data_IF_625398852779
#
_entry.id   IF_625398852779
#
_cell.length_a   1.000
_cell.length_b   1.000
_cell.length_c   1.000
_cell.angle_alpha   90.00
_cell.angle_beta   90.00
_cell.angle_gamma   90.00
#
_symmetry.space_group_name_H-M   'P 1'
#
loop_
_entity.id
_entity.type
_entity.pdbx_description
1 polymer ?
#
# COMPACT_ATOMS: atom_id res chain seq x y z
N UNK A 1 -22.58 15.41 -12.07
CA UNK A 1 -21.42 15.04 -10.98
C UNK A 1 -21.84 15.04 -9.69
N UNK A 2 -21.62 14.02 -9.31
CA UNK A 2 -22.47 14.17 -7.83
C UNK A 2 -21.19 14.47 -7.01
N UNK A 3 -21.94 15.15 -5.52
CA UNK A 3 -20.74 15.90 -4.26
C UNK A 3 -19.71 14.68 -4.31
N UNK A 4 -20.15 13.56 -4.25
CA UNK A 4 -19.42 12.04 -3.73
C UNK A 4 -18.08 12.16 -4.87
N UNK A 5 -19.07 11.96 -5.83
CA UNK A 5 -17.47 11.97 -7.01
C UNK A 5 -16.50 13.48 -7.10
N UNK A 6 -16.93 14.48 -6.90
CA UNK A 6 -16.16 15.73 -6.54
C UNK A 6 -15.32 15.17 -5.65
N UNK A 7 -15.87 15.03 -4.35
CA UNK A 7 -14.62 14.88 -3.36
C UNK A 7 -13.66 13.31 -3.76
N UNK A 8 -14.32 12.51 -3.93
CA UNK A 8 -13.02 11.28 -4.32
C UNK A 8 -12.22 11.69 -5.97
N UNK A 9 -12.61 12.81 -6.30
CA UNK A 9 -11.46 13.54 -7.12
C UNK A 9 -10.39 14.42 -6.62
N UNK A 10 -11.34 14.92 -5.73
CA UNK A 10 -10.40 16.32 -4.68
C UNK A 10 -9.14 15.09 -3.87
N UNK A 11 -9.72 14.27 -3.12
CA UNK A 11 -8.97 13.09 -2.45
C UNK A 11 -7.87 12.50 -3.38
N UNK A 12 -8.22 12.42 -4.57
CA UNK A 12 -7.07 11.58 -5.54
C UNK A 12 -5.78 12.66 -5.82
N UNK A 13 -6.65 14.06 -6.20
CA UNK A 13 -5.48 15.17 -6.41
C UNK A 13 -4.93 15.62 -5.35
N UNK A 14 -5.24 15.04 -3.87
CA UNK A 14 -4.27 15.61 -2.86
C UNK A 14 -3.16 14.63 -2.90
N UNK A 15 -3.90 12.96 -3.11
CA UNK A 15 -2.47 11.67 -3.33
C UNK A 15 -1.68 12.15 -4.51
N UNK A 16 -2.43 12.11 -5.56
CA UNK A 16 -1.65 12.50 -6.57
C UNK A 16 -0.11 13.55 -6.50
N UNK A 17 -0.56 15.10 -5.87
CA UNK A 17 0.35 15.73 -5.27
C UNK A 17 1.14 15.44 -4.66
N UNK A 18 1.11 14.71 -3.15
CA UNK A 18 2.24 13.98 -2.73
C UNK A 18 3.35 12.78 -3.21
N UNK A 19 2.58 12.36 -4.09
CA UNK A 19 3.06 11.11 -5.06
C UNK A 19 4.15 11.90 -5.80
N UNK A 20 3.47 13.17 -6.58
CA UNK A 20 4.60 13.96 -7.34
C UNK A 20 5.72 15.05 -6.80
N UNK A 21 5.49 15.08 -5.57
CA UNK A 21 6.63 15.69 -4.52
C UNK A 21 7.54 14.19 -3.82
N UNK A 22 7.26 13.34 -3.74
CA UNK A 22 7.78 12.26 -3.72
C UNK A 22 8.76 11.87 -4.67
N UNK A 23 8.27 11.59 -6.31
CA UNK A 23 8.78 11.10 -6.97
C UNK A 23 9.67 11.79 -8.19
N UNK A 24 9.62 13.70 -7.48
CA UNK A 24 9.98 14.08 -8.27
C UNK A 24 11.74 14.39 -7.09
N UNK A 25 11.77 14.05 -6.19
CA UNK A 25 12.70 14.47 -4.81
C UNK A 25 14.06 13.83 -6.49
N UNK A 26 15.36 13.95 -5.87
CA UNK A 26 16.47 13.59 -6.44
C UNK A 26 17.01 12.55 -5.78
N UNK A 27 16.59 12.75 -4.44
CA UNK A 27 17.75 11.57 -3.63
C UNK A 27 16.94 10.10 -3.75
N UNK A 28 17.86 9.35 -3.48
CA UNK A 28 17.18 7.89 -2.77
C UNK A 28 16.43 7.34 -3.70
N UNK A 29 15.80 6.11 -3.25
CA UNK A 29 15.06 5.10 -3.50
C UNK A 29 12.99 5.92 -3.85
N UNK A 30 12.37 5.47 -4.85
CA UNK A 30 11.19 5.66 -4.62
C UNK A 30 10.40 5.45 -3.32
N UNK A 31 10.51 4.25 -2.77
CA UNK A 31 10.27 3.74 -1.57
C UNK A 31 10.72 4.58 -0.21
N UNK A 32 11.68 5.08 0.01
CA UNK A 32 11.87 5.72 0.72
C UNK A 32 11.51 7.57 0.56
N UNK A 33 11.45 8.14 -0.35
CA UNK A 33 11.18 9.25 -0.78
C UNK A 33 9.07 8.89 -0.42
N UNK A 34 8.79 7.92 -1.12
CA UNK A 34 7.23 7.72 -0.23
C UNK A 34 6.92 7.70 1.46
N UNK A 35 7.95 6.94 1.64
CA UNK A 35 7.99 6.55 3.71
C UNK A 35 7.74 8.52 4.13
N UNK A 36 8.40 9.92 3.01
CA UNK A 36 8.38 10.89 3.88
C UNK A 36 6.76 11.53 3.76
N UNK A 37 6.01 11.12 2.70
CA UNK A 37 4.78 11.57 2.37
C UNK A 37 3.51 10.65 3.46
N UNK A 38 3.95 9.24 3.08
CA UNK A 38 3.27 8.38 3.77
C UNK A 38 4.06 7.81 4.73
N UNK A 39 4.10 8.17 5.98
CA UNK A 39 4.67 7.49 6.74
C UNK A 39 4.27 5.99 7.60
N UNK A 40 3.65 5.66 7.47
CA UNK A 40 2.63 4.66 7.59
C UNK A 40 3.68 3.03 6.45
N UNK A 41 4.14 3.80 5.56
CA UNK A 41 4.61 2.41 4.69
C UNK A 41 6.24 1.87 5.04
N UNK A 42 6.41 3.10 6.37
CA UNK A 42 7.75 2.81 6.87
C UNK A 42 7.42 1.34 7.68
N UNK A 43 5.82 1.10 8.06
CA UNK A 43 6.16 -0.17 8.91
C UNK A 43 5.95 -1.54 8.07
N UNK A 44 5.65 -1.05 6.66
CA UNK A 44 6.03 -2.47 5.68
C UNK A 44 7.59 -3.24 5.99
N UNK A 45 7.00 -4.46 5.38
CA UNK A 45 8.84 -4.78 4.78
C UNK A 45 9.36 -4.43 3.81
N UNK A 46 10.74 -4.68 4.67
CA UNK A 46 11.62 -4.37 2.87
C UNK A 46 10.89 -4.71 1.73
N UNK A 47 10.76 -5.43 1.19
CA UNK A 47 10.54 -6.36 0.10
C UNK A 47 8.68 -5.64 -0.23
N UNK A 48 7.90 -5.43 0.51
CA UNK A 48 6.84 -5.30 0.32
C UNK A 48 7.09 -3.41 0.02
N UNK A 49 7.97 -2.88 1.04
CA UNK A 49 7.90 -1.31 0.44
C UNK A 49 8.00 -0.88 -1.11
N UNK A 50 9.07 -1.77 -1.64
CA UNK A 50 9.46 -1.07 -2.98
C UNK A 50 7.90 -1.85 -3.79
N UNK A 51 7.23 -2.86 -3.39
CA UNK A 51 5.93 -3.48 -4.41
C UNK A 51 4.82 -1.86 -4.12
N UNK A 52 4.70 -2.08 -2.92
CA UNK A 52 3.23 -1.01 -1.89
C UNK A 52 4.14 0.54 -2.83
N UNK A 53 5.16 0.75 -2.83
CA UNK A 53 5.59 2.11 -3.88
C UNK A 53 5.18 2.24 -5.43
N UNK A 54 5.52 1.16 -5.93
CA UNK A 54 5.03 0.94 -7.36
C UNK A 54 3.36 1.40 -7.30
N UNK A 55 2.85 0.05 -6.60
CA UNK A 55 1.26 -0.42 -6.65
C UNK A 55 0.48 1.49 -6.99
N UNK A 56 1.21 1.94 -5.91
CA UNK A 56 0.57 3.25 -5.91
C UNK A 56 0.57 4.46 -6.60
N UNK A 57 1.94 4.44 -7.52
CA UNK A 57 1.96 5.18 -8.08
C UNK A 57 1.58 4.42 -9.53
N UNK A 58 1.18 3.03 -9.81
CA UNK A 58 0.66 2.87 -11.17
C UNK A 58 -1.30 2.98 -10.95
N UNK A 59 -1.91 2.79 -9.47
CA UNK A 59 -2.91 2.76 -9.44
C UNK A 59 -3.43 4.30 -9.46
N UNK A 60 -2.53 5.16 -8.98
CA UNK A 60 -2.81 7.03 -9.42
C UNK A 60 -3.20 6.89 -10.26
N UNK A 61 -1.88 7.00 -11.35
CA UNK A 61 -1.68 6.98 -13.21
C UNK A 61 -2.79 6.47 -13.54
N UNK A 62 -3.45 5.31 -13.26
CA UNK A 62 -4.20 4.66 -13.64
C UNK A 62 -5.85 5.67 -13.41
N UNK A 63 -6.03 5.95 -12.03
CA UNK A 63 -7.37 6.28 -12.09
C UNK A 63 -7.23 8.13 -12.67
N UNK A 64 -5.91 8.49 -12.71
CA UNK A 64 -5.56 10.32 -13.16
C UNK A 64 -6.18 9.59 -14.91
N UNK A 65 -6.09 8.67 -15.89
CA UNK A 65 -6.08 8.58 -17.02
C UNK A 65 -7.54 8.35 -17.04
N UNK A 66 -8.49 8.33 -16.36
CA UNK A 66 -10.05 7.85 -16.26
C UNK A 66 -10.06 6.58 -15.83
N UNK A 67 -9.33 5.60 -15.44
CA UNK A 67 -9.79 4.88 -14.56
C UNK A 67 -10.62 4.73 -13.23
N UNK A 68 -10.50 3.82 -12.67
CA UNK A 68 -11.30 3.94 -11.04
C UNK A 68 -10.60 4.48 -9.73
N UNK A 69 -11.10 5.36 -9.15
CA UNK A 69 -10.89 5.98 -7.87
C UNK A 69 -11.21 5.73 -6.90
N UNK A 70 -12.10 4.55 -6.96
CA UNK A 70 -12.56 3.39 -6.25
C UNK A 70 -11.59 2.33 -5.74
N UNK A 71 -10.72 2.00 -7.33
CA UNK A 71 -10.11 1.11 -6.87
C UNK A 71 -8.78 1.91 -6.30
N UNK A 72 -8.19 3.12 -6.75
CA UNK A 72 -6.68 3.64 -6.16
C UNK A 72 -7.07 3.31 -4.82
N UNK A 73 -8.24 4.11 -4.06
CA UNK A 73 -8.58 4.09 -2.78
C UNK A 73 -8.83 3.03 -1.98
N UNK A 74 -9.08 1.77 -2.64
CA UNK A 74 -9.23 0.48 -1.93
C UNK A 74 -7.46 0.08 -1.94
N UNK A 75 -6.83 0.38 -2.71
CA UNK A 75 -5.34 -0.44 -2.55
C UNK A 75 -4.87 0.46 -1.55
N UNK A 76 -4.74 1.59 -1.63
CA UNK A 76 -4.15 2.39 -0.64
C UNK A 76 -4.05 2.40 0.93
N UNK A 77 -6.24 1.64 0.80
CA UNK A 77 -6.20 1.15 2.05
C UNK A 77 -5.86 0.14 2.79
N UNK A 78 -6.09 -0.95 1.64
CA UNK A 78 -4.94 -2.80 1.86
C UNK A 78 -3.97 -2.10 2.37
N UNK A 79 -3.09 -1.66 1.77
CA UNK A 79 -1.28 -1.58 2.07
C UNK A 79 -1.59 -0.75 3.69
N UNK A 80 -2.17 -0.14 3.96
CA UNK A 80 -2.22 0.83 5.15
C UNK A 80 -2.42 -0.21 5.91
N UNK A 81 -3.52 -1.00 5.93
CA UNK A 81 -4.23 -2.50 6.55
C UNK A 81 -3.15 -2.80 7.04
N UNK A 82 -2.57 -3.58 5.89
CA UNK A 82 -0.73 -4.35 6.07
C UNK A 82 -0.01 -3.77 6.58
N UNK A 83 0.37 -2.64 6.61
CA UNK A 83 0.90 -1.80 7.70
C UNK A 83 1.18 -1.80 8.77
N UNK A 84 -0.37 -1.18 9.42
CA UNK A 84 -0.46 -1.33 10.74
C UNK A 84 -0.64 -2.85 11.64
N UNK A 85 -1.22 -3.55 10.37
CA UNK A 85 -0.95 -5.51 11.07
C UNK A 85 0.09 -5.74 10.92
N UNK A 86 1.61 -5.68 10.81
CA UNK A 86 2.33 -5.58 10.87
C UNK A 86 2.68 -4.78 12.28
N UNK A 87 2.57 -3.11 12.49
CA UNK A 87 3.42 -2.50 13.41
C UNK A 87 2.70 -2.69 14.88
N UNK A 88 1.89 -3.49 15.09
CA UNK A 88 0.66 -4.44 15.65
C UNK A 88 1.02 -5.49 15.77
N UNK A 89 2.24 -6.41 15.37
CA UNK A 89 2.36 -7.38 15.09
C UNK A 89 0.82 -8.55 15.17
N UNK A 90 0.47 -8.37 14.45
CA UNK A 90 -0.80 -9.43 13.78
C UNK A 90 -0.36 -9.86 12.50
N UNK A 91 0.71 -9.87 11.92
CA UNK A 91 1.30 -10.62 11.01
C UNK A 91 1.49 -11.90 11.57
N UNK A 92 0.91 -12.78 10.98
CA UNK A 92 1.29 -14.25 10.97
C UNK A 92 3.10 -14.74 10.24
N UNK A 93 3.44 -15.50 11.26
CA UNK A 93 4.33 -15.68 10.83
C UNK A 93 4.10 -16.99 9.56
N UNK A 94 5.12 -16.90 8.41
CA UNK A 94 5.00 -17.62 7.18
C UNK A 94 4.51 -19.12 8.16
N UNK A 95 3.68 -19.41 7.31
CA UNK A 95 2.79 -21.00 7.99
C UNK A 95 3.82 -22.20 7.55
N UNK A 96 4.64 -22.80 8.07
CA UNK A 96 5.62 -23.39 8.38
C UNK A 96 4.45 -25.14 8.13
N UNK A 97 4.32 -24.84 6.81
CA UNK A 97 3.33 -26.32 6.50
C UNK A 97 4.22 -27.66 6.49
N UNK A 98 3.58 -28.33 7.43
CA UNK A 98 4.25 -29.47 7.56
C UNK A 98 4.60 -30.36 5.69
N UNK A 99 6.08 -30.27 5.79
CA UNK A 99 6.58 -31.53 4.57
C UNK A 99 6.16 -32.88 4.63
N UNK A 100 5.78 -33.41 5.88
CA UNK A 100 5.27 -34.57 5.73
C UNK A 100 4.54 -35.00 6.84
N UNK A 101 3.34 -36.38 6.65
CA UNK A 101 2.34 -36.23 7.82
C UNK A 101 2.88 -36.39 9.05
N UNK A 102 2.87 -35.46 10.32
CA UNK A 102 3.57 -36.23 11.52
C UNK A 102 1.66 -37.02 12.48
N UNK A 103 2.34 -37.89 12.82
CA UNK A 103 1.36 -38.82 13.41
C UNK A 103 0.80 -38.38 14.78
N UNK A 104 -0.32 -37.60 15.13
CA UNK A 104 -0.63 -37.32 16.68
C UNK A 104 -1.22 -38.64 17.28
N UNK A 105 -1.26 -38.33 18.21
CA UNK A 105 -1.96 -39.46 19.23
C UNK A 105 -3.81 -39.38 19.15
N UNK A 106 -4.37 -39.84 19.40
CA UNK A 106 -6.38 -40.02 19.25
C UNK A 106 -6.16 -39.88 20.57
N UNK A 107 -7.57 -38.44 20.70
CA UNK A 107 -8.02 -38.17 21.41
C UNK A 107 -8.42 -38.95 22.73
#
# INVERSE_FOLDING_TARGET
>A
MTEQEEHKRHILSEYAAQILAATTRSAGSLEDNLVDVFPWIYFLAAEDKAQCAQDIVNSARDALTGGSIDFFLTEIESWKESAYARKHGLFQDPIDWLTEPIRVERP
#
